data_IF_063522533035
#
_entry.id   IF_063522533035
#
_cell.length_a   1.000
_cell.length_b   1.000
_cell.length_c   1.000
_cell.angle_alpha   90.00
_cell.angle_beta   90.00
_cell.angle_gamma   90.00
#
_symmetry.space_group_name_H-M   'P 1'
#
loop_
_entity.id
_entity.type
_entity.pdbx_description
1 polymer ?
#
# COMPACT_ATOMS: atom_id res chain seq x y z
N UNK A 1 8.37 -7.85 14.71
CA UNK A 1 7.05 -7.98 13.60
C UNK A 1 8.28 -7.19 12.52
N UNK A 2 8.49 -7.33 11.34
CA UNK A 2 8.82 -6.90 10.13
C UNK A 2 8.37 -4.95 9.73
N UNK A 3 8.35 -4.57 9.31
CA UNK A 3 7.87 -2.97 9.29
C UNK A 3 8.72 -2.07 7.97
N UNK A 4 7.77 -1.69 7.10
CA UNK A 4 7.86 -0.52 5.67
C UNK A 4 7.82 0.29 5.99
N UNK A 5 7.78 1.31 5.01
CA UNK A 5 7.40 2.78 5.39
C UNK A 5 7.16 3.31 3.90
N UNK A 6 6.00 3.77 3.66
CA UNK A 6 6.05 5.46 2.88
C UNK A 6 6.70 6.19 3.05
N UNK A 7 7.75 6.90 2.66
CA UNK A 7 8.54 8.15 2.58
C UNK A 7 8.33 9.10 1.19
N UNK A 8 7.65 10.13 1.27
CA UNK A 8 7.95 11.15 0.62
C UNK A 8 9.38 11.82 -0.28
N UNK A 9 10.07 11.53 1.16
CA UNK A 9 11.89 12.36 1.18
C UNK A 9 12.97 11.11 0.66
N UNK A 10 12.34 9.62 1.25
CA UNK A 10 13.75 8.80 0.69
C UNK A 10 13.33 7.54 -0.09
N UNK A 11 12.17 7.60 -0.47
CA UNK A 11 10.91 6.61 -1.40
C UNK A 11 10.24 5.26 -0.46
N UNK A 12 9.81 4.72 -1.10
CA UNK A 12 9.31 3.59 0.21
C UNK A 12 10.16 2.46 -0.11
N UNK A 13 9.72 1.99 1.39
CA UNK A 13 11.07 0.83 1.57
C UNK A 13 10.54 -0.44 1.72
N UNK A 14 11.31 -1.46 1.72
CA UNK A 14 11.20 -2.89 1.42
C UNK A 14 11.62 -3.91 2.15
N UNK A 15 10.94 -4.60 2.50
CA UNK A 15 11.08 -5.87 3.63
C UNK A 15 11.26 -6.75 2.86
N UNK A 16 12.18 -7.46 4.07
CA UNK A 16 12.82 -8.87 3.20
C UNK A 16 12.69 -9.83 4.18
N UNK A 17 12.37 -11.02 3.09
CA UNK A 17 11.90 -12.32 3.91
C UNK A 17 13.06 -13.43 3.55
N UNK A 18 13.40 -14.56 3.68
CA UNK A 18 14.15 -15.61 3.37
C UNK A 18 13.54 -17.30 4.37
N UNK A 19 13.34 -18.13 3.46
CA UNK A 19 12.77 -19.31 3.90
C UNK A 19 14.24 -20.05 4.18
N UNK A 20 14.33 -20.44 5.49
CA UNK A 20 15.20 -21.54 5.95
C UNK A 20 14.55 -22.60 6.70
N UNK A 21 15.54 -24.02 6.36
CA UNK A 21 15.19 -24.76 6.48
C UNK A 21 15.81 -24.96 8.15
N UNK A 22 15.36 -25.76 9.14
CA UNK A 22 15.76 -25.27 10.56
C UNK A 22 15.77 -26.75 11.19
N UNK A 23 16.35 -26.87 12.52
CA UNK A 23 16.75 -28.02 13.49
C UNK A 23 15.19 -28.00 14.32
N UNK A 24 15.11 -29.22 15.10
CA UNK A 24 13.45 -29.65 15.58
C UNK A 24 13.81 -28.32 16.89
N UNK A 25 14.79 -27.74 17.09
CA UNK A 25 14.74 -26.02 17.88
C UNK A 25 14.36 -24.95 17.46
N UNK A 26 13.89 -24.68 15.80
CA UNK A 26 14.21 -23.39 15.03
C UNK A 26 15.45 -22.56 14.38
N UNK A 27 16.53 -23.50 15.22
CA UNK A 27 17.88 -22.97 14.30
C UNK A 27 18.01 -23.39 13.22
N UNK A 28 18.38 -22.29 12.25
CA UNK A 28 18.88 -22.64 10.64
C UNK A 28 19.98 -23.81 10.87
N UNK A 29 19.52 -24.79 9.68
CA UNK A 29 20.37 -25.70 9.58
C UNK A 29 21.88 -24.90 8.03
N UNK A 30 22.98 -25.48 8.65
CA UNK A 30 24.22 -25.26 8.20
C UNK A 30 24.36 -24.94 7.22
N UNK A 31 23.76 -26.40 6.35
CA UNK A 31 23.37 -26.67 5.31
C UNK A 31 21.96 -26.86 4.69
N UNK A 32 21.66 -25.78 3.94
CA UNK A 32 20.34 -25.48 3.25
C UNK A 32 19.75 -26.76 1.93
N UNK A 33 18.75 -27.21 2.19
CA UNK A 33 18.36 -27.68 0.76
C UNK A 33 18.40 -26.81 -0.12
N UNK A 34 18.61 -27.53 -1.75
CA UNK A 34 18.18 -26.59 -3.06
C UNK A 34 16.54 -26.88 -3.03
N UNK A 35 16.25 -26.06 -4.30
CA UNK A 35 14.67 -25.94 -4.66
C UNK A 35 14.08 -24.51 -4.09
N UNK A 36 12.63 -24.72 -4.17
CA UNK A 36 11.70 -23.72 -4.41
C UNK A 36 10.41 -24.42 -3.32
N UNK A 37 9.98 -22.88 -2.11
CA UNK A 37 8.30 -23.35 -1.85
C UNK A 37 7.53 -21.78 -2.38
N UNK A 38 6.88 -22.48 -2.41
CA UNK A 38 5.31 -20.71 -2.25
C UNK A 38 5.57 -20.67 -1.10
N UNK A 39 4.77 -19.28 -0.97
CA UNK A 39 4.65 -18.60 0.11
C UNK A 39 3.64 -17.42 -0.18
N UNK A 40 2.63 -17.15 0.49
CA UNK A 40 1.39 -16.26 0.16
C UNK A 40 1.59 -15.05 1.35
N UNK A 41 1.07 -14.01 0.74
CA UNK A 41 1.27 -13.02 1.18
C UNK A 41 -0.42 -12.70 1.69
N UNK A 42 -1.10 -12.41 2.53
CA UNK A 42 -2.20 -12.26 3.18
C UNK A 42 -2.69 -10.96 3.40
N UNK A 43 -3.23 -10.17 2.52
CA UNK A 43 -4.04 -8.97 2.89
C UNK A 43 -4.60 -8.78 4.75
N UNK A 44 -3.70 -8.30 5.51
CA UNK A 44 -4.63 -7.87 6.80
C UNK A 44 -5.17 -6.74 6.57
N UNK A 45 -5.05 -5.45 7.28
CA UNK A 45 -5.92 -4.12 6.87
C UNK A 45 -5.49 -3.14 5.70
N UNK A 46 -3.76 -4.05 5.40
CA UNK A 46 -3.38 -3.07 3.98
C UNK A 46 -3.86 -4.19 3.01
N UNK A 47 -4.20 -3.76 1.49
CA UNK A 47 -4.79 -4.35 0.40
C UNK A 47 -2.92 -4.31 -0.42
N UNK A 48 -3.06 -5.78 -1.44
CA UNK A 48 -1.91 -5.75 -1.95
C UNK A 48 -2.61 -4.84 -3.53
N UNK A 49 -1.14 -4.50 -3.66
CA UNK A 49 -1.43 -3.44 -5.00
C UNK A 49 -1.89 -1.78 -4.94
N UNK A 50 -2.52 -0.98 -3.60
CA UNK A 50 -2.99 -0.47 -3.40
C UNK A 50 -1.38 0.25 -2.11
N UNK A 51 -1.48 -0.46 -1.15
CA UNK A 51 -0.83 -0.34 -0.16
C UNK A 51 0.79 -0.45 -0.29
N UNK A 52 0.67 -2.12 -0.63
CA UNK A 52 1.94 -2.67 -1.24
C UNK A 52 2.19 -3.37 -2.00
N UNK A 53 2.93 -4.31 -2.39
CA UNK A 53 3.56 -5.09 -3.66
C UNK A 53 4.61 -5.86 -3.46
N UNK A 54 4.37 -6.96 -4.06
CA UNK A 54 5.80 -8.14 -3.85
C UNK A 54 5.73 -8.92 -5.52
N UNK A 55 7.18 -9.17 -5.26
CA UNK A 55 7.64 -10.07 -6.62
C UNK A 55 7.42 -11.33 -6.96
N UNK A 56 7.67 -12.16 -5.89
CA UNK A 56 7.47 -13.74 -5.97
C UNK A 56 6.95 -14.14 -5.10
N UNK A 57 5.73 -15.19 -5.66
CA UNK A 57 5.22 -16.03 -4.63
C UNK A 57 5.81 -17.41 -4.51
N UNK A 58 6.90 -18.08 -5.73
CA UNK A 58 7.55 -19.25 -5.69
C UNK A 58 8.94 -18.89 -5.67
N UNK A 59 9.64 -18.90 -4.28
CA UNK A 59 11.27 -18.67 -3.68
C UNK A 59 11.91 -19.61 -3.50
N UNK A 60 13.27 -19.04 -3.88
CA UNK A 60 13.92 -20.32 -3.88
C UNK A 60 14.70 -20.41 -1.86
N UNK A 61 14.69 -21.94 -1.41
CA UNK A 61 15.12 -21.67 -0.07
C UNK A 61 16.32 -20.96 0.08
N UNK A 62 17.08 -20.38 1.21
CA UNK A 62 17.84 -19.45 1.30
C UNK A 62 18.38 -18.28 0.41
N UNK A 63 17.60 -17.92 -0.42
CA UNK A 63 17.76 -16.60 -1.15
C UNK A 63 16.35 -15.96 -0.65
N UNK A 64 17.00 -14.52 -0.40
CA UNK A 64 15.75 -13.50 -0.31
C UNK A 64 15.11 -13.08 -1.39
N UNK A 65 14.21 -12.64 -0.54
CA UNK A 65 12.55 -12.29 -1.30
C UNK A 65 11.96 -11.21 -0.51
N UNK A 66 10.91 -10.50 -1.21
CA UNK A 66 10.49 -8.80 -0.99
C UNK A 66 9.23 -8.47 -1.23
N UNK A 67 9.18 -7.42 0.03
CA UNK A 67 7.47 -6.83 -0.35
C UNK A 67 8.47 -5.47 -0.27
N UNK A 68 7.41 -4.14 -1.13
CA UNK A 68 7.75 -2.50 -1.15
C UNK A 68 5.99 -2.20 -0.70
N UNK A 69 6.37 -0.96 0.35
CA UNK A 69 5.82 -0.22 0.31
C UNK A 69 4.79 0.44 -0.82
N UNK A 70 3.81 1.28 -0.69
CA UNK A 70 3.30 1.97 -2.15
C UNK A 70 2.59 3.72 -1.07
N UNK A 71 3.64 4.16 -1.81
CA UNK A 71 3.53 5.60 -1.35
C UNK A 71 2.17 6.42 -2.28
N UNK A 72 1.21 6.53 -1.36
CA UNK A 72 -0.48 7.23 -2.28
C UNK A 72 -0.45 8.00 -0.77
N UNK A 73 -1.81 8.72 -1.30
CA UNK A 73 -2.34 10.05 -0.96
C UNK A 73 -3.89 9.64 0.61
N UNK A 74 -3.85 8.27 0.88
CA UNK A 74 -3.95 7.90 2.22
C UNK A 74 -3.59 7.25 3.01
N UNK A 75 -4.02 7.47 4.58
CA UNK A 75 -3.24 7.01 5.34
C UNK A 75 -3.02 5.51 5.39
N UNK A 76 -2.04 4.99 5.74
CA UNK A 76 -1.25 3.52 5.93
C UNK A 76 -0.95 3.25 7.27
N UNK A 77 -0.73 4.65 8.12
CA UNK A 77 -0.46 4.32 9.34
C UNK A 77 -0.57 3.35 9.99
N UNK A 78 0.13 2.19 10.31
CA UNK A 78 0.32 1.19 11.50
C UNK A 78 -1.27 -0.64 10.28
N UNK A 79 -1.37 -0.34 9.38
CA UNK A 79 -1.43 -1.02 8.47
C UNK A 79 -0.72 -2.40 8.45
N UNK A 80 -1.00 -3.27 8.02
CA UNK A 80 0.00 -4.54 7.86
C UNK A 80 -1.27 -5.45 6.85
N UNK A 81 0.28 -6.50 6.95
CA UNK A 81 0.12 -7.88 5.97
C UNK A 81 0.75 -9.10 6.50
N UNK A 82 0.39 -10.57 5.85
CA UNK A 82 1.15 -11.46 6.71
C UNK A 82 1.94 -12.58 5.89
N UNK A 83 2.79 -12.72 5.74
CA UNK A 83 4.05 -13.70 5.00
C UNK A 83 3.87 -15.14 5.33
N UNK A 84 3.42 -16.11 5.19
CA UNK A 84 3.14 -17.62 5.38
C UNK A 84 3.62 -18.57 4.29
N UNK A 85 4.12 -19.39 4.83
CA UNK A 85 4.32 -20.95 3.79
C UNK A 85 3.61 -21.45 3.68
N UNK A 86 3.27 -22.05 2.52
CA UNK A 86 1.82 -22.71 1.36
C UNK A 86 2.56 -24.22 2.00
N UNK A 87 1.68 -24.75 2.75
CA UNK A 87 2.04 -26.01 2.63
C UNK A 87 1.96 -26.94 1.42
N UNK A 88 3.63 -28.13 1.42
CA UNK A 88 3.34 -29.07 0.65
C UNK A 88 3.83 -28.63 -0.69
N UNK A 89 4.20 -27.80 -0.38
CA UNK A 89 4.78 -26.73 -2.04
C UNK A 89 6.35 -26.68 -2.21
N UNK A 90 6.77 -27.55 -1.51
CA UNK A 90 8.05 -27.80 -1.33
C UNK A 90 8.53 -28.31 -3.02
N UNK A 91 9.67 -27.86 -3.76
CA UNK A 91 9.87 -28.59 -4.68
C UNK A 91 10.39 -30.18 -5.10
N UNK A 92 11.37 -30.06 -3.90
CA UNK A 92 11.39 -31.37 -4.14
C UNK A 92 11.49 -31.92 -2.91
N UNK A 93 10.09 -32.61 -2.50
CA UNK A 93 9.34 -32.83 -1.21
C UNK A 93 9.64 -34.75 -1.58
N UNK A 94 9.69 -35.12 -2.80
CA UNK A 94 9.61 -36.04 -2.45
C UNK A 94 10.84 -37.10 -2.83
N UNK A 95 12.00 -36.30 -2.56
CA UNK A 95 13.45 -36.74 -2.19
C UNK A 95 13.64 -36.90 -0.82
N UNK A 96 12.58 -36.79 -0.37
CA UNK A 96 12.71 -36.94 1.55
C UNK A 96 11.58 -37.56 1.81
N UNK A 97 11.63 -38.66 3.20
CA UNK A 97 10.68 -39.45 3.38
C UNK A 97 9.41 -38.16 4.03
N UNK A 98 9.82 -36.88 4.82
CA UNK A 98 8.51 -36.46 5.50
C UNK A 98 9.63 -34.69 5.26
N UNK A 99 8.48 -33.78 4.72
CA UNK A 99 8.62 -32.09 4.67
C UNK A 99 7.85 -31.80 6.10
N UNK A 100 8.11 -30.82 6.46
CA UNK A 100 7.23 -30.31 7.74
C UNK A 100 7.55 -28.97 7.31
N UNK A 101 6.28 -28.02 7.40
CA UNK A 101 5.96 -26.48 7.59
C UNK A 101 5.86 -26.01 8.50
N UNK A 102 6.56 -25.18 9.01
CA UNK A 102 6.34 -24.59 10.43
C UNK A 102 5.04 -23.50 10.44
N UNK A 103 4.12 -23.78 11.11
CA UNK A 103 3.21 -23.05 10.85
C UNK A 103 3.40 -21.13 11.22
N UNK A 104 4.34 -20.61 11.47
CA UNK A 104 5.11 -19.92 11.85
C UNK A 104 4.42 -18.62 10.71
N UNK A 105 4.59 -17.23 10.72
CA UNK A 105 4.26 -16.22 10.06
C UNK A 105 4.99 -14.64 10.17
N UNK A 106 5.25 -13.82 9.21
CA UNK A 106 5.79 -12.96 9.46
C UNK A 106 4.88 -12.08 9.32
N UNK A 107 4.25 -11.26 10.50
CA UNK A 107 3.68 -9.93 10.05
C UNK A 107 4.48 -8.69 9.81
N UNK A 108 3.79 -7.61 8.82
CA UNK A 108 4.68 -7.02 8.56
C UNK A 108 3.86 -5.47 8.34
N UNK A 109 4.25 -4.13 8.93
CA UNK A 109 3.33 -3.17 9.35
C UNK A 109 3.38 -2.35 8.61
N UNK A 110 2.78 -1.41 8.13
CA UNK A 110 2.94 -0.24 6.91
C UNK A 110 2.71 1.11 7.80
N UNK A 111 4.00 1.88 7.46
CA UNK A 111 4.34 2.99 9.01
C UNK A 111 4.50 4.15 7.71
N UNK A 112 2.86 4.80 7.35
CA UNK A 112 2.59 5.87 6.56
C UNK A 112 4.02 6.97 7.13
N UNK A 113 4.40 8.30 6.38
CA UNK A 113 4.90 9.21 6.61
C UNK A 113 4.08 10.27 7.17
N UNK A 114 5.04 10.95 8.22
CA UNK A 114 4.70 12.39 9.31
C UNK A 114 3.92 13.36 8.60
N UNK A 115 4.19 13.52 6.48
CA UNK A 115 3.66 14.80 6.14
C UNK A 115 2.56 14.57 5.71
N UNK A 116 1.06 14.61 5.56
CA UNK A 116 0.28 14.16 4.93
C UNK A 116 0.33 14.84 3.78
N UNK A 117 -0.02 13.54 2.54
CA UNK A 117 -0.61 14.01 1.56
C UNK A 117 -1.95 14.66 0.93
N UNK A 118 -1.64 15.44 0.01
CA UNK A 118 -2.36 16.27 -0.29
C UNK A 118 -3.62 15.67 -1.46
N UNK A 119 -3.99 14.38 -1.30
CA UNK A 119 -5.27 14.12 -2.21
C UNK A 119 -5.52 14.89 -3.50
N UNK A 120 -6.61 15.72 -3.25
CA UNK A 120 -6.96 16.72 -3.97
C UNK A 120 -6.38 18.33 -3.16
N UNK A 121 -7.16 19.38 -3.75
CA UNK A 121 -7.04 20.85 -3.66
C UNK A 121 -8.24 21.18 -3.87
N UNK A 122 -9.05 21.80 -3.40
CA UNK A 122 -10.40 22.20 -3.20
C UNK A 122 -10.23 23.70 -3.76
N UNK A 123 -11.00 23.95 -5.04
CA UNK A 123 -10.79 25.41 -5.30
C UNK A 123 -12.14 26.01 -5.65
N UNK A 124 -12.38 27.23 -5.19
CA UNK A 124 -13.87 27.74 -5.46
C UNK A 124 -14.02 28.50 -6.28
N UNK A 125 -15.15 28.32 -7.28
CA UNK A 125 -15.37 29.10 -8.46
C UNK A 125 -16.32 29.98 -8.20
N UNK A 126 -16.76 30.80 -9.57
CA UNK A 126 -18.22 31.24 -9.30
C UNK A 126 -19.08 30.24 -9.79
N UNK A 127 -20.36 30.16 -10.01
CA UNK A 127 -20.95 29.16 -11.00
C UNK A 127 -22.29 29.96 -10.69
N UNK A 128 -23.11 29.14 -11.74
CA UNK A 128 -24.68 29.90 -11.98
C UNK A 128 -25.88 29.25 -10.83
N UNK A 129 -26.91 29.33 -10.94
CA UNK A 129 -27.99 28.89 -10.22
C UNK A 129 -28.39 27.11 -10.05
N UNK A 130 -27.50 26.54 -11.45
CA UNK A 130 -27.45 24.97 -11.46
C UNK A 130 -26.50 24.69 -10.58
N UNK A 131 -25.05 25.36 -10.41
CA UNK A 131 -24.27 25.44 -9.86
C UNK A 131 -22.91 24.79 -10.58
N UNK A 132 -22.91 24.68 -12.15
CA UNK A 132 -22.12 24.75 -13.49
C UNK A 132 -21.14 26.11 -13.14
N UNK A 133 -19.81 25.69 -12.70
CA UNK A 133 -18.88 26.42 -13.31
C UNK A 133 -18.77 27.56 -14.24
N UNK A 134 -18.64 29.06 -14.01
CA UNK A 134 -18.80 29.62 -15.17
C UNK A 134 -17.33 30.88 -14.85
N UNK A 135 -16.87 30.93 -15.97
CA UNK A 135 -16.06 32.29 -16.00
C UNK A 135 -15.78 33.82 -15.73
N UNK A 136 -17.24 33.91 -15.40
CA UNK A 136 -17.21 35.54 -15.55
C UNK A 136 -17.14 35.81 -14.05
N UNK A 137 -16.58 36.98 -13.51
CA UNK A 137 -16.42 36.99 -11.84
C UNK A 137 -17.92 37.28 -11.27
N UNK A 138 -18.33 37.14 -10.46
CA UNK A 138 -19.45 36.98 -9.47
C UNK A 138 -19.59 38.64 -9.19
N UNK A 139 -20.95 38.96 -9.78
CA UNK A 139 -21.19 40.23 -9.71
C UNK A 139 -22.81 40.55 -8.72
N UNK A 140 -22.56 41.35 -7.46
CA UNK A 140 -23.87 41.77 -6.73
C UNK A 140 -24.09 43.24 -7.31
N UNK A 141 -25.26 43.57 -7.69
CA UNK A 141 -25.95 44.90 -8.20
C UNK A 141 -27.06 44.88 -6.97
N UNK A 142 -26.61 46.54 -6.36
CA UNK A 142 -27.99 46.94 -5.02
C UNK A 142 -28.58 48.18 -5.24
N UNK A 143 -28.64 48.55 -6.77
CA UNK A 143 -29.61 49.27 -7.05
C UNK A 143 -30.75 49.38 -8.04
N UNK A 144 -31.48 50.08 -7.95
CA UNK A 144 -32.72 49.84 -8.53
C UNK A 144 -32.79 50.30 -9.86
N UNK A 145 -31.78 50.02 -10.39
CA UNK A 145 -31.95 49.91 -12.38
C UNK A 145 -31.91 48.41 -12.46
N UNK A 146 -31.10 47.55 -11.92
CA UNK A 146 -30.88 46.38 -12.22
C UNK A 146 -31.57 45.10 -11.72
N UNK A 147 -32.06 45.61 -10.38
CA UNK A 147 -32.85 44.48 -9.27
C UNK A 147 -32.09 43.85 -8.52
N UNK A 148 -32.51 43.80 -7.30
CA UNK A 148 -31.89 42.72 -6.39
C UNK A 148 -31.24 41.33 -6.72
N UNK A 149 -29.35 41.43 -7.38
CA UNK A 149 -28.85 40.28 -7.78
C UNK A 149 -28.57 39.00 -7.32
N UNK A 150 -28.84 37.92 -6.83
CA UNK A 150 -28.07 36.83 -5.93
C UNK A 150 -26.57 35.95 -6.98
N UNK A 151 -25.88 36.20 -6.40
CA UNK A 151 -24.05 35.45 -6.94
C UNK A 151 -24.35 33.97 -6.41
N UNK A 152 -23.58 33.20 -7.39
CA UNK A 152 -24.08 31.68 -6.35
C UNK A 152 -22.57 31.31 -6.78
N UNK A 153 -21.56 30.14 -5.92
CA UNK A 153 -20.72 29.57 -6.23
C UNK A 153 -20.55 28.28 -5.78
N UNK A 154 -19.90 27.57 -6.76
CA UNK A 154 -19.75 26.07 -6.36
C UNK A 154 -17.60 25.81 -5.84
N UNK A 155 -17.50 24.67 -5.34
CA UNK A 155 -16.29 24.04 -4.88
C UNK A 155 -16.01 23.15 -5.39
N UNK A 156 -15.15 22.38 -6.22
CA UNK A 156 -14.66 21.75 -6.58
C UNK A 156 -13.20 21.09 -6.56
N UNK A 157 -12.98 19.66 -6.65
CA UNK A 157 -11.86 19.27 -6.27
C UNK A 157 -10.93 19.53 -7.75
N UNK A 158 -9.52 19.99 -7.55
CA UNK A 158 -9.19 19.90 -8.96
C UNK A 158 -7.56 18.68 -8.50
N UNK A 159 -7.00 18.20 -9.72
CA UNK A 159 -5.57 17.34 -9.23
C UNK A 159 -4.54 18.75 -9.38
N UNK A 160 -3.25 18.22 -9.63
CA UNK A 160 -2.03 18.79 -10.06
C UNK A 160 -2.08 19.77 -10.68
N UNK A 161 -2.82 19.59 -12.05
CA UNK A 161 -2.73 20.40 -13.20
C UNK A 161 -3.54 21.18 -13.06
N UNK A 162 -4.88 20.99 -12.11
CA UNK A 162 -5.63 22.88 -12.01
C UNK A 162 -6.60 22.01 -12.59
#
# INVERSE_FOLDING_TARGET
>A
PSEIHEQSANGNTTAYYVVKAVDEEGNPLADQPTGTVNVSFTDGTATAGDDYTFNNTTVTVGSAFSAESVDDALTDSGENFVVSLDSGSFSDADTYEKVEYAPDTVTTTILDEADDDSAFTLKLFPSDEDGNIITDPSEIHEDGANGDTTAYYVVKAVDSDG
#
